data_IF_076915039107
#
_entry.id   IF_076915039107
#
_cell.length_a   1.000
_cell.length_b   1.000
_cell.length_c   1.000
_cell.angle_alpha   90.00
_cell.angle_beta   90.00
_cell.angle_gamma   90.00
#
_symmetry.space_group_name_H-M   'P 1'
#
loop_
_entity.id
_entity.type
_entity.pdbx_description
1 polymer ?
#
# COMPACT_ATOMS: atom_id res chain seq x y z
N UNK A 1 1.83 3.04 -3.45
CA UNK A 1 1.64 2.30 -4.25
C UNK A 1 3.27 1.80 -4.51
N UNK A 2 3.70 2.26 -5.84
CA UNK A 2 4.62 1.65 -6.45
C UNK A 2 6.21 1.36 -5.47
N UNK A 3 6.70 3.09 -4.41
CA UNK A 3 7.48 2.63 -3.65
C UNK A 3 7.24 2.47 -2.16
N UNK A 4 6.30 1.86 -1.95
CA UNK A 4 5.80 2.01 -0.34
C UNK A 4 6.24 3.23 0.30
N UNK A 5 5.76 4.42 0.12
CA UNK A 5 6.09 6.04 0.45
C UNK A 5 5.77 5.77 1.82
N UNK A 6 6.00 5.65 3.15
CA UNK A 6 5.63 6.13 3.92
C UNK A 6 4.57 7.49 4.04
N UNK A 7 5.44 8.39 3.52
CA UNK A 7 5.24 9.99 3.60
C UNK A 7 3.91 10.47 2.68
N UNK A 8 3.44 9.81 1.99
CA UNK A 8 2.91 9.87 0.77
C UNK A 8 1.28 9.12 1.73
N UNK A 9 1.76 8.27 2.77
CA UNK A 9 0.92 7.50 3.29
C UNK A 9 0.17 7.95 4.20
N UNK A 10 0.85 9.25 5.08
CA UNK A 10 0.39 10.02 5.87
C UNK A 10 -0.11 11.37 5.63
N UNK A 11 0.60 12.03 4.90
CA UNK A 11 0.00 13.06 3.93
C UNK A 11 -1.37 12.90 3.18
N UNK A 12 -1.71 11.64 2.14
CA UNK A 12 -3.26 11.24 2.17
C UNK A 12 -4.11 10.92 3.08
N UNK A 13 -3.39 10.43 4.41
CA UNK A 13 -4.24 10.37 5.69
C UNK A 13 -4.89 11.50 6.33
N UNK A 14 -3.71 12.70 6.30
CA UNK A 14 -3.64 14.11 6.86
C UNK A 14 -5.15 14.76 5.80
N UNK A 15 -4.59 14.20 4.46
CA UNK A 15 -5.70 14.82 3.95
C UNK A 15 -7.43 14.47 3.57
N UNK A 16 -7.44 13.31 3.64
CA UNK A 16 -8.75 12.79 3.65
C UNK A 16 -9.62 12.54 5.08
N UNK A 17 -9.16 12.41 6.43
CA UNK A 17 -9.27 12.73 7.58
C UNK A 17 -8.81 13.75 8.49
N UNK A 18 -8.03 14.25 8.21
CA UNK A 18 -7.74 15.46 8.97
C UNK A 18 -6.44 15.29 10.00
N UNK A 19 -6.18 13.49 10.34
CA UNK A 19 -4.74 12.95 11.03
C UNK A 19 -4.93 12.00 10.33
N UNK A 20 -3.81 10.94 11.29
CA UNK A 20 -3.13 9.74 10.90
C UNK A 20 -4.14 8.88 12.21
N UNK A 21 -4.99 9.18 13.21
CA UNK A 21 -5.34 8.51 14.13
C UNK A 21 -6.80 8.56 13.18
N UNK A 22 -7.28 9.58 13.22
CA UNK A 22 -8.69 10.02 12.20
C UNK A 22 -8.75 9.10 11.12
N UNK A 23 -7.91 8.85 10.03
CA UNK A 23 -7.80 7.58 8.65
C UNK A 23 -7.42 6.11 9.86
N UNK A 24 -6.75 6.34 10.66
CA UNK A 24 -6.82 4.39 11.04
C UNK A 24 -8.32 4.26 11.46
N UNK A 25 -9.41 5.35 11.94
CA UNK A 25 -10.20 4.84 12.12
C UNK A 25 -11.06 4.26 11.05
N UNK A 26 -10.78 5.36 10.23
CA UNK A 26 -11.78 5.19 8.67
C UNK A 26 -11.01 3.71 8.31
N UNK A 27 -9.40 3.54 8.64
CA UNK A 27 -8.92 2.10 7.94
C UNK A 27 -9.73 0.93 8.97
N UNK A 28 -10.04 1.09 9.81
CA UNK A 28 -10.91 -0.05 10.96
C UNK A 28 -12.05 -0.15 10.47
N UNK A 29 -12.71 1.08 10.56
CA UNK A 29 -13.96 1.07 9.98
C UNK A 29 -14.80 0.13 8.42
N UNK A 30 -13.79 0.38 7.59
CA UNK A 30 -13.81 -0.24 6.60
C UNK A 30 -13.34 -1.54 6.69
N UNK A 31 -12.22 -2.22 7.44
CA UNK A 31 -11.79 -3.47 7.56
C UNK A 31 -13.16 -4.10 8.17
N UNK A 32 -13.48 -3.74 9.06
CA UNK A 32 -14.76 -4.29 9.85
C UNK A 32 -16.23 -4.61 8.69
N UNK A 33 -16.19 -3.86 7.86
CA UNK A 33 -16.92 -3.70 6.83
C UNK A 33 -17.15 -4.79 5.73
N UNK A 34 -15.68 -4.68 5.64
CA UNK A 34 -14.88 -5.96 4.65
C UNK A 34 -14.81 -7.61 5.47
N UNK A 35 -15.57 -7.73 6.35
CA UNK A 35 -15.44 -8.71 7.66
C UNK A 35 -13.69 -8.96 8.06
N UNK A 36 -13.03 -8.21 8.25
CA UNK A 36 -11.38 -8.52 8.59
C UNK A 36 -11.84 -8.18 9.90
N UNK A 37 -12.08 -8.91 10.96
CA UNK A 37 -12.47 -8.80 12.24
C UNK A 37 -11.59 -8.62 12.86
N UNK A 38 -10.20 -9.51 12.64
CA UNK A 38 -9.24 -9.76 13.17
C UNK A 38 -8.06 -8.59 12.99
N UNK A 39 -7.97 -7.38 12.29
CA UNK A 39 -7.52 -6.51 12.02
C UNK A 39 -7.66 -5.31 12.89
N UNK A 40 -6.39 -4.50 12.87
CA UNK A 40 -6.81 -3.15 13.70
C UNK A 40 -4.93 -2.26 13.17
N UNK A 41 -5.51 -1.80 12.48
CA UNK A 41 -4.70 -0.65 11.70
C UNK A 41 -4.32 0.65 12.68
N UNK A 42 -3.20 0.84 13.29
CA UNK A 42 -2.72 2.40 14.05
C UNK A 42 -1.96 3.34 13.22
N UNK A 43 -1.90 3.25 11.84
CA UNK A 43 -1.22 4.01 10.69
C UNK A 43 -1.58 3.66 9.36
N UNK A 44 -1.09 4.90 9.03
CA UNK A 44 -1.45 4.24 7.24
C UNK A 44 -0.57 3.52 6.24
N UNK A 45 0.67 3.53 6.99
CA UNK A 45 1.98 3.33 6.45
C UNK A 45 2.50 1.61 6.70
N UNK A 46 1.85 0.93 7.62
CA UNK A 46 2.27 -0.56 8.21
C UNK A 46 3.54 -0.51 8.84
N UNK A 47 4.30 0.38 9.35
CA UNK A 47 4.95 0.70 10.24
C UNK A 47 5.01 0.17 11.35
N UNK A 48 5.61 -0.63 12.23
CA UNK A 48 5.49 -1.05 13.95
C UNK A 48 4.75 -0.38 14.53
N UNK A 49 3.88 -0.60 15.02
CA UNK A 49 3.16 0.18 16.06
C UNK A 49 2.51 -0.95 16.80
N UNK A 50 2.37 -0.81 18.43
CA UNK A 50 1.80 -1.52 19.20
C UNK A 50 0.40 -1.58 18.47
N UNK A 51 -0.17 -3.14 18.83
CA UNK A 51 -1.80 -2.96 18.07
C UNK A 51 -1.64 -3.02 16.74
N UNK A 52 -0.45 -2.88 15.62
CA UNK A 52 -1.14 -2.65 14.57
C UNK A 52 -0.96 -4.33 13.74
N UNK A 53 -1.95 -4.90 13.52
CA UNK A 53 -2.03 -6.34 13.31
C UNK A 53 -3.09 -6.40 12.10
N UNK A 54 -2.87 -7.67 12.04
CA UNK A 54 -3.91 -8.74 10.81
C UNK A 54 -3.67 -9.22 10.64
N UNK A 55 -4.61 -10.50 10.01
CA UNK A 55 -4.21 -11.62 9.42
C UNK A 55 -4.42 -12.22 7.84
N UNK A 56 -3.54 -13.36 8.18
CA UNK A 56 -3.22 -13.32 6.52
C UNK A 56 -5.05 -13.52 5.44
N UNK A 57 -5.80 -14.22 6.45
CA UNK A 57 -7.57 -13.72 5.87
C UNK A 57 -7.66 -12.62 6.23
N UNK A 58 -7.91 -11.66 6.72
CA UNK A 58 -8.29 -10.48 6.97
C UNK A 58 -7.35 -9.25 5.40
N UNK A 59 -6.38 -9.73 5.52
CA UNK A 59 -5.72 -9.06 4.47
C UNK A 59 -5.99 -9.63 2.67
N UNK A 60 -6.55 -10.84 2.54
CA UNK A 60 -7.45 -11.36 1.38
C UNK A 60 -8.41 -11.02 1.22
N UNK A 61 -9.56 -10.96 2.30
CA UNK A 61 -10.67 -9.46 1.85
C UNK A 61 -10.65 -8.38 1.74
N UNK A 62 -9.58 -7.50 2.05
CA UNK A 62 -8.92 -6.34 1.85
C UNK A 62 -8.84 -6.02 0.24
N UNK A 63 -7.75 -7.14 0.17
CA UNK A 63 -7.07 -7.35 -1.48
C UNK A 63 -8.44 -7.79 -2.49
N UNK A 64 -8.75 -8.30 -1.91
CA UNK A 64 -10.28 -8.86 -2.57
C UNK A 64 -11.13 -7.33 -2.97
N UNK A 65 -11.36 -6.67 -1.98
CA UNK A 65 -12.02 -5.53 -2.20
C UNK A 65 -11.70 -4.55 -3.51
N UNK A 66 -9.89 -4.54 -3.00
CA UNK A 66 -9.24 -3.50 -3.30
C UNK A 66 -9.03 -3.69 -5.09
N UNK A 67 -8.66 -4.91 -5.30
CA UNK A 67 -8.94 -5.59 -6.63
C UNK A 67 -10.02 -5.40 -7.32
N UNK A 68 -11.52 -4.90 -7.11
CA UNK A 68 -12.34 -4.77 -8.04
C UNK A 68 -12.31 -3.34 -8.35
N UNK A 69 -10.90 -2.19 -7.62
CA UNK A 69 -11.40 -0.94 -8.37
C UNK A 69 -10.15 -0.89 -9.27
N UNK A 70 -10.26 -0.61 -10.44
CA UNK A 70 -9.90 -0.79 -11.80
C UNK A 70 -8.68 0.55 -11.83
N UNK A 71 -8.64 1.41 -11.02
CA UNK A 71 -7.76 2.56 -10.58
C UNK A 71 -6.65 1.84 -9.44
N UNK A 72 -7.01 1.39 -8.54
CA UNK A 72 -6.05 0.28 -7.96
C UNK A 72 -4.87 -0.85 -8.55
N UNK A 73 -5.94 -1.46 -9.25
CA UNK A 73 -5.36 -2.68 -10.51
C UNK A 73 -4.42 -2.23 -11.07
N UNK A 74 -4.74 -0.94 -12.14
CA UNK A 74 -3.90 -0.18 -12.71
C UNK A 74 -2.48 0.63 -12.00
N UNK A 75 -2.90 1.21 -11.21
CA UNK A 75 -1.84 1.74 -10.72
C UNK A 75 -0.71 0.36 -9.67
N UNK A 76 -1.03 -0.48 -9.45
CA UNK A 76 -0.09 -1.59 -8.65
C UNK A 76 0.74 -2.11 -9.69
N UNK A 77 0.11 -2.50 -11.01
CA UNK A 77 0.51 -2.69 -12.57
C UNK A 77 1.50 -2.10 -13.44
N UNK A 78 1.91 -0.73 -12.65
CA UNK A 78 1.98 0.49 -13.20
C UNK A 78 3.72 0.23 -13.23
N UNK A 79 4.39 0.39 -14.39
CA UNK A 79 6.21 0.00 -14.00
C UNK A 79 6.84 1.10 -12.69
N UNK A 80 6.56 2.24 -13.61
CA UNK A 80 7.22 3.51 -13.44
C UNK A 80 6.25 4.60 -13.58
N UNK A 81 6.58 5.58 -12.95
CA UNK A 81 5.44 6.69 -13.26
C UNK A 81 6.40 8.57 -12.66
N UNK A 82 6.94 9.00 -13.42
CA UNK A 82 7.57 10.30 -13.26
C UNK A 82 5.80 11.26 -12.65
N UNK A 83 6.93 11.38 -11.68
CA UNK A 83 6.00 12.75 -10.72
C UNK A 83 6.81 14.03 -10.78
N UNK A 84 6.41 15.21 -10.30
CA UNK A 84 6.84 16.80 -9.99
C UNK A 84 6.58 16.52 -8.25
N UNK A 85 7.92 17.19 -8.05
CA UNK A 85 7.86 17.31 -6.84
C UNK A 85 7.99 18.93 -6.16
N UNK A 86 6.95 19.10 -6.49
CA UNK A 86 6.35 20.85 -5.97
C UNK A 86 6.13 20.50 -4.84
N UNK A 87 6.61 21.88 -3.61
CA UNK A 87 7.28 23.42 -4.49
C UNK A 87 9.00 22.91 -4.78
N UNK A 88 9.47 21.54 -4.36
CA UNK A 88 10.86 21.58 -3.88
C UNK A 88 11.59 21.36 -4.93
N UNK A 89 11.46 21.06 -6.27
CA UNK A 89 11.74 20.76 -7.71
C UNK A 89 12.89 21.58 -7.93
N UNK A 90 14.21 21.12 -7.72
CA UNK A 90 15.30 20.76 -8.41
C UNK A 90 15.46 21.11 -10.36
N UNK A 91 14.45 20.86 -10.66
CA UNK A 91 14.21 20.46 -12.06
C UNK A 91 14.39 19.33 -12.45
N UNK A 92 14.73 18.31 -11.78
CA UNK A 92 15.28 16.69 -11.68
C UNK A 92 14.21 16.33 -12.07
N UNK A 93 13.99 15.16 -13.12
CA UNK A 93 12.86 14.12 -13.36
C UNK A 93 13.08 13.50 -11.54
N UNK A 94 11.91 13.05 -11.16
CA UNK A 94 11.40 11.84 -10.27
C UNK A 94 10.78 10.91 -10.83
N UNK A 95 11.52 9.85 -10.65
CA UNK A 95 10.45 8.49 -11.00
C UNK A 95 10.07 7.80 -9.81
N UNK A 96 8.94 7.29 -9.45
CA UNK A 96 8.35 6.42 -8.75
C UNK A 96 8.49 4.59 -9.55
N UNK A 97 9.41 3.63 -8.93
CA UNK A 97 9.55 2.45 -10.06
C UNK A 97 8.65 1.70 -9.13
N UNK A 98 7.97 0.45 -9.58
CA UNK A 98 7.73 -0.24 -8.75
C UNK A 98 8.64 -1.64 -8.26
N UNK A 99 8.54 -1.51 -6.94
CA UNK A 99 9.05 -2.48 -6.01
C UNK A 99 8.55 -4.21 -6.01
N UNK A 100 6.76 -4.34 -6.96
CA UNK A 100 6.65 -5.59 -7.01
C UNK A 100 7.41 -6.21 -7.82
N UNK A 101 8.00 -7.56 -7.48
CA UNK A 101 8.77 -8.61 -8.69
C UNK A 101 8.14 -9.30 -9.00
N UNK A 102 6.67 -9.21 -8.90
CA UNK A 102 5.79 -10.26 -10.23
C UNK A 102 5.66 -9.40 -11.14
N UNK A 103 5.84 -8.34 -11.35
CA UNK A 103 5.86 -7.37 -12.68
C UNK A 103 6.87 -7.06 -13.36
N UNK A 104 7.89 -6.92 -12.52
CA UNK A 104 9.15 -6.69 -13.66
C UNK A 104 9.54 -8.19 -14.05
N UNK A 105 9.58 -7.56 -15.36
CA UNK A 105 10.06 -8.31 -16.59
C UNK A 105 10.82 -9.14 -16.86
N UNK A 106 12.04 -8.63 -16.37
CA UNK A 106 13.69 -9.05 -16.35
C UNK A 106 13.76 -9.39 -14.74
N UNK A 107 12.89 -9.73 -13.75
CA UNK A 107 12.93 -10.62 -12.62
C UNK A 107 12.84 -11.85 -12.55
N UNK A 108 13.81 -12.85 -11.96
CA UNK A 108 13.27 -14.08 -11.37
C UNK A 108 12.36 -14.41 -10.99
N UNK A 109 11.60 -13.33 -10.34
CA UNK A 109 10.50 -13.76 -9.93
C UNK A 109 8.99 -13.51 -10.75
N UNK A 110 9.69 -12.64 -11.65
CA UNK A 110 8.58 -12.50 -12.74
C UNK A 110 7.16 -13.74 -13.33
N UNK A 111 5.97 -13.03 -13.09
CA UNK A 111 4.60 -14.09 -13.06
C UNK A 111 3.73 -13.46 -13.90
N UNK A 112 3.38 -13.78 -15.38
CA UNK A 112 2.78 -13.43 -16.48
C UNK A 112 1.21 -13.22 -16.25
N UNK A 113 0.66 -13.84 -15.05
CA UNK A 113 -0.43 -14.06 -14.49
C UNK A 113 -0.89 -12.87 -13.28
N UNK A 114 0.36 -12.40 -12.86
CA UNK A 114 -0.06 -11.49 -11.33
C UNK A 114 -0.43 -10.42 -11.72
N UNK A 115 -2.42 -10.43 -10.88
CA UNK A 115 -3.36 -9.80 -11.48
C UNK A 115 -2.97 -8.00 -10.62
N UNK A 116 -2.79 -8.03 -9.19
CA UNK A 116 -2.44 -7.19 -8.53
C UNK A 116 -1.54 -7.84 -7.42
N UNK A 117 -0.97 -6.76 -6.19
CA UNK A 117 -0.11 -7.41 -5.40
C UNK A 117 0.45 -6.11 -4.81
N UNK A 118 1.13 -5.98 -3.12
CA UNK A 118 1.63 -4.91 -2.52
C UNK A 118 2.79 -6.09 -1.69
N UNK A 119 4.24 -5.66 -1.83
CA UNK A 119 5.05 -6.27 -0.56
C UNK A 119 5.01 -5.35 0.22
N UNK A 120 5.74 -6.05 1.23
CA UNK A 120 5.73 -5.47 2.43
C UNK A 120 7.36 -5.92 3.43
N UNK A 121 7.62 -5.15 4.51
CA UNK A 121 9.00 -5.35 5.26
C UNK A 121 9.10 -4.67 6.39
N UNK A 122 8.53 -5.14 7.96
CA UNK A 122 9.46 -4.41 8.85
C UNK A 122 10.49 -5.60 9.81
N UNK A 123 11.42 -5.43 10.76
CA UNK A 123 11.73 -6.32 11.70
C UNK A 123 10.88 -7.54 12.37
N UNK A 124 9.61 -6.93 12.32
CA UNK A 124 8.26 -7.57 13.10
C UNK A 124 7.57 -8.20 12.34
N UNK A 125 7.61 -7.91 11.32
CA UNK A 125 6.74 -8.58 10.13
C UNK A 125 7.43 -9.50 9.48
N UNK A 126 8.61 -9.36 9.30
CA UNK A 126 9.39 -9.89 7.93
C UNK A 126 8.81 -9.23 6.52
N UNK A 127 8.99 -10.90 6.01
CA UNK A 127 8.83 -10.44 4.76
C UNK A 127 7.15 -10.85 4.56
N UNK A 128 6.42 -9.84 3.84
CA UNK A 128 4.78 -9.48 3.53
C UNK A 128 4.48 -9.70 2.42
N UNK A 129 3.39 -10.71 1.52
CA UNK A 129 2.88 -9.77 0.69
C UNK A 129 1.68 -10.19 0.58
N UNK A 130 0.59 -9.66 -0.06
CA UNK A 130 -0.79 -9.76 -0.53
C UNK A 130 -1.74 -8.96 -1.54
#
# INVERSE_FOLDING_TARGET
>A
LLESGNDCAEALAEHVAGSNEAFAKLMNDKAKELGALDTNFKNPSGLHEEGHLTTAYDLALIMRAASQNEDYVRISRTDSHKYVNHPFSDGSEKWATNRNQLFNEYSPYFYQYAYTGKNGYTPESNHTYT
#
